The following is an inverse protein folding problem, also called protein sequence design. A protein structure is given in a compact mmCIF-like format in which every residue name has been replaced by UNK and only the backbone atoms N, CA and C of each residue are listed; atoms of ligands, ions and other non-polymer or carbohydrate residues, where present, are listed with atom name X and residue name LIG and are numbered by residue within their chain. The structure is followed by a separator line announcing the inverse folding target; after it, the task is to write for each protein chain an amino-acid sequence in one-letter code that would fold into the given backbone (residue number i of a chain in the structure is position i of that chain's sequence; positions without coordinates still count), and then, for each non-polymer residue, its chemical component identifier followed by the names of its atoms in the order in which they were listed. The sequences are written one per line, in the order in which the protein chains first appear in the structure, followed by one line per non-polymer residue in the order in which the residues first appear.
data_IF_747717050662
#
_entry.id   IF_747717050662
#
_cell.length_a   1.000
_cell.length_b   1.000
_cell.length_c   1.000
_cell.angle_alpha   90.00
_cell.angle_beta   90.00
_cell.angle_gamma   90.00
#
_symmetry.space_group_name_H-M   'P 1'
#
loop_
_entity.id
_entity.type
_entity.pdbx_description
1 polymer ?
#
# COMPACT_ATOMS: atom_id res chain seq x y z
N UNK A 1 -8.09 15.85 15.09
CA UNK A 1 -9.31 16.22 13.71
C UNK A 1 -10.32 14.96 13.95
N UNK A 2 -12.15 15.64 14.41
CA UNK A 2 -12.32 14.61 14.32
C UNK A 2 -13.17 14.60 13.03
N UNK A 3 -12.88 13.51 12.23
CA UNK A 3 -13.68 13.68 10.76
C UNK A 3 -14.92 14.10 11.07
N UNK A 4 -15.75 15.24 11.00
CA UNK A 4 -16.64 14.92 11.11
C UNK A 4 -17.93 14.26 10.12
N UNK A 5 -18.85 13.45 10.57
CA UNK A 5 -19.43 12.62 9.84
C UNK A 5 -20.28 13.57 8.71
N UNK A 6 -19.74 12.94 7.60
CA UNK A 6 -20.27 13.39 6.56
C UNK A 6 -21.78 13.91 6.37
N UNK A 7 -22.11 15.20 6.84
CA UNK A 7 -23.61 15.54 6.69
C UNK A 7 -24.54 15.29 5.09
N UNK A 8 -25.49 14.44 6.01
CA UNK A 8 -26.37 13.59 4.06
C UNK A 8 -26.40 15.32 2.97
N UNK A 9 -25.75 16.10 3.45
CA UNK A 9 -26.17 17.16 2.19
C UNK A 9 -24.69 17.38 1.42
N UNK A 10 -23.66 16.54 1.94
CA UNK A 10 -22.20 16.23 1.03
C UNK A 10 -22.16 16.07 0.00
N UNK A 11 -22.66 16.98 -1.57
CA UNK A 11 -22.27 16.85 -2.43
C UNK A 11 -21.09 16.72 -2.78
N UNK A 12 -20.79 15.05 -3.67
CA UNK A 12 -19.83 14.82 -4.60
C UNK A 12 -20.19 15.34 -5.71
N UNK A 13 -19.16 15.65 -6.53
CA UNK A 13 -18.99 15.65 -8.02
C UNK A 13 -19.01 14.58 -8.69
N UNK A 14 -18.53 13.03 -7.75
CA UNK A 14 -19.02 12.05 -8.56
C UNK A 14 -20.45 11.47 -9.02
N UNK A 15 -20.02 9.93 -10.06
CA UNK A 15 -20.94 9.46 -10.23
C UNK A 15 -22.22 8.60 -9.17
N UNK A 16 -21.74 8.86 -8.19
CA UNK A 16 -22.59 8.11 -7.32
C UNK A 16 -22.90 9.21 -6.15
N UNK A 17 -24.28 9.58 -5.29
CA UNK A 17 -24.20 10.18 -4.12
C UNK A 17 -24.21 9.85 -2.42
N UNK A 18 -23.72 9.90 -1.57
CA UNK A 18 -23.77 9.11 -0.40
C UNK A 18 -25.57 9.11 0.57
N UNK A 19 -26.05 8.40 0.26
CA UNK A 19 -27.57 8.75 0.72
C UNK A 19 -27.86 7.75 2.45
N UNK A 20 -26.77 7.26 3.06
CA UNK A 20 -26.83 6.33 4.24
C UNK A 20 -25.08 6.31 4.71
N UNK A 21 -24.95 6.57 5.59
CA UNK A 21 -23.21 6.53 6.55
C UNK A 21 -23.60 6.12 7.95
N UNK A 22 -24.14 4.47 8.02
CA UNK A 22 -24.32 3.64 9.18
C UNK A 22 -22.95 3.45 9.81
N UNK A 23 -22.99 3.44 11.62
CA UNK A 23 -21.68 2.31 11.78
C UNK A 23 -21.38 0.95 10.91
N UNK A 24 -22.52 0.14 10.68
CA UNK A 24 -22.38 -1.03 9.94
C UNK A 24 -22.66 -0.91 8.25
N UNK A 25 -22.94 -0.01 7.98
CA UNK A 25 -23.66 0.49 6.19
C UNK A 25 -23.13 1.72 5.77
N UNK A 26 -22.61 1.41 4.38
CA UNK A 26 -22.12 2.91 3.99
C UNK A 26 -23.46 2.69 2.37
N UNK A 27 -24.08 3.45 2.07
CA UNK A 27 -25.10 2.96 1.00
C UNK A 27 -24.74 4.73 0.22
N UNK A 28 -24.51 4.09 -1.32
CA UNK A 28 -23.87 5.51 -2.24
C UNK A 28 -25.27 4.53 -3.37
N UNK A 29 -25.85 5.64 -4.09
CA UNK A 29 -26.74 5.89 -5.18
C UNK A 29 -26.00 6.18 -6.36
N UNK A 30 -26.85 5.95 -7.53
CA UNK A 30 -26.64 6.71 -8.82
C UNK A 30 -26.64 8.57 -8.72
N UNK A 31 -25.70 8.86 -9.06
CA UNK A 31 -26.66 10.63 -9.12
C UNK A 31 -26.66 11.46 -10.16
N UNK A 32 -27.95 11.27 -10.48
CA UNK A 32 -28.91 11.48 -11.57
C UNK A 32 -27.94 12.42 -12.82
N UNK A 33 -27.76 13.75 -11.81
CA UNK A 33 -27.28 15.16 -12.39
C UNK A 33 -25.63 14.78 -12.91
N UNK A 34 -24.86 13.74 -12.98
CA UNK A 34 -23.56 13.66 -12.85
C UNK A 34 -23.00 14.04 -14.56
N UNK A 35 -22.10 14.66 -14.47
CA UNK A 35 -22.25 15.61 -15.48
C UNK A 35 -21.23 14.79 -16.96
N UNK A 36 -20.93 13.22 -16.50
CA UNK A 36 -20.05 12.48 -17.76
C UNK A 36 -21.23 11.08 -17.97
N UNK A 37 -20.63 10.13 -17.94
CA UNK A 37 -21.36 9.03 -18.25
C UNK A 37 -22.16 8.71 -16.92
N UNK A 38 -23.80 8.15 -17.12
CA UNK A 38 -24.35 8.39 -16.12
C UNK A 38 -23.89 6.18 -15.78
N UNK A 39 -23.73 6.00 -14.31
CA UNK A 39 -23.16 4.26 -13.94
C UNK A 39 -24.56 3.54 -14.25
N UNK A 40 -24.08 2.11 -14.30
CA UNK A 40 -25.45 1.35 -14.62
C UNK A 40 -26.26 0.67 -13.54
N UNK A 41 -24.86 0.79 -12.61
CA UNK A 41 -25.45 0.08 -11.41
C UNK A 41 -26.44 1.62 -10.41
N UNK A 42 -27.24 1.46 -9.80
CA UNK A 42 -28.63 2.06 -9.35
C UNK A 42 -27.95 2.37 -7.83
N UNK A 43 -27.65 1.54 -7.26
CA UNK A 43 -27.07 1.54 -6.01
C UNK A 43 -25.56 0.71 -5.26
N UNK A 44 -24.56 0.79 -4.69
CA UNK A 44 -24.10 0.51 -3.93
C UNK A 44 -23.63 0.49 -2.64
N UNK A 45 -23.92 -0.31 -1.72
CA UNK A 45 -23.62 -0.58 -0.50
C UNK A 45 -22.19 -1.33 0.29
N UNK A 46 -21.73 -0.48 0.99
CA UNK A 46 -20.33 -1.16 1.80
C UNK A 46 -20.99 -1.58 2.71
N UNK A 47 -21.00 -2.99 3.26
CA UNK A 47 -21.36 -3.66 4.73
C UNK A 47 -20.16 -3.83 5.35
N UNK A 48 -20.30 -3.29 6.62
CA UNK A 48 -19.09 -3.53 7.58
C UNK A 48 -19.63 -4.80 8.58
N UNK A 49 -18.59 -5.77 7.62
CA UNK A 49 -19.09 -7.09 8.54
C UNK A 49 -17.84 -7.66 9.19
N UNK A 50 -17.39 -7.41 10.58
CA UNK A 50 -16.11 -7.34 11.30
C UNK A 50 -16.47 -9.24 11.60
N UNK A 51 -17.32 -9.66 12.01
CA UNK A 51 -17.44 -10.97 12.19
C UNK A 51 -17.24 -12.03 10.79
N UNK A 52 -17.47 -11.70 9.58
CA UNK A 52 -16.88 -12.08 8.43
C UNK A 52 -15.54 -12.63 8.23
N UNK A 53 -14.56 -11.75 8.47
CA UNK A 53 -13.50 -11.69 8.69
C UNK A 53 -12.64 -12.43 9.83
N UNK A 54 -13.78 -13.21 10.80
CA UNK A 54 -12.76 -13.84 11.39
C UNK A 54 -13.66 -15.46 11.40
N UNK A 55 -14.43 -15.96 11.26
CA UNK A 55 -15.04 -16.99 11.55
C UNK A 55 -15.49 -17.71 10.17
N UNK A 56 -16.04 -17.46 8.92
CA UNK A 56 -16.54 -18.23 8.43
C UNK A 56 -15.74 -18.60 6.87
N UNK A 57 -15.30 -17.36 6.92
CA UNK A 57 -14.04 -17.71 5.45
C UNK A 57 -12.51 -18.24 5.78
N UNK A 58 -12.65 -18.92 6.92
CA UNK A 58 -10.96 -19.56 7.49
C UNK A 58 -10.42 -19.11 6.87
N UNK A 59 -8.82 -19.39 6.80
CA UNK A 59 -7.75 -18.64 6.27
C UNK A 59 -7.56 -18.25 4.93
N UNK A 60 -8.51 -18.52 4.23
CA UNK A 60 -8.52 -17.52 3.11
C UNK A 60 -9.11 -15.79 3.30
N UNK A 61 -9.42 -15.75 4.26
CA UNK A 61 -9.84 -13.76 5.14
C UNK A 61 -8.76 -13.52 5.19
N UNK A 62 -7.44 -13.82 4.91
CA UNK A 62 -6.34 -13.29 5.05
C UNK A 62 -5.83 -12.23 4.25
N UNK A 63 -7.05 -12.02 3.34
CA UNK A 63 -7.05 -11.11 2.13
C UNK A 63 -7.41 -9.81 3.03
N UNK A 64 -6.52 -8.89 2.29
CA UNK A 64 -6.68 -7.56 3.51
C UNK A 64 -8.40 -6.64 2.52
N UNK A 65 -8.22 -6.98 1.08
CA UNK A 65 -9.93 -6.90 1.30
C UNK A 65 -10.58 -8.46 -0.19
N UNK A 66 -12.20 -8.23 0.51
CA UNK A 66 -12.25 -9.43 -0.62
C UNK A 66 -13.70 -8.67 -0.47
N UNK A 67 -13.72 -8.44 -1.72
CA UNK A 67 -15.23 -7.52 -2.74
C UNK A 67 -16.20 -8.37 -2.79
N UNK A 68 -17.03 -8.79 -2.23
CA UNK A 68 -18.41 -9.68 -2.58
C UNK A 68 -19.25 -8.49 -3.19
N UNK A 69 -19.84 -8.82 -4.17
CA UNK A 69 -20.74 -8.16 -4.43
C UNK A 69 -21.85 -8.71 -4.73
N UNK A 70 -22.87 -9.03 -4.13
CA UNK A 70 -24.11 -9.57 -4.36
C UNK A 70 -25.02 -8.94 -2.63
N UNK A 71 -25.88 -9.27 -2.29
CA UNK A 71 -26.99 -9.29 -1.45
C UNK A 71 -26.24 -10.24 -0.20
N UNK A 72 -26.19 -10.14 0.89
CA UNK A 72 -25.70 -10.54 1.95
C UNK A 72 -26.16 -12.55 2.00
N UNK A 73 -27.48 -12.60 2.17
CA UNK A 73 -27.89 -14.24 1.63
C UNK A 73 -27.07 -14.94 0.32
N UNK A 74 -26.73 -14.17 -0.24
CA UNK A 74 -25.71 -14.71 -1.44
C UNK A 74 -24.26 -14.77 -1.50
N UNK A 75 -23.52 -14.47 -0.11
CA UNK A 75 -22.43 -14.36 0.01
C UNK A 75 -21.94 -15.72 0.66
N UNK A 76 -22.80 -16.06 1.15
CA UNK A 76 -22.49 -18.10 1.33
C UNK A 76 -22.68 -19.33 0.36
N UNK A 77 -23.31 -18.65 -1.01
CA UNK A 77 -23.23 -19.45 -2.11
C UNK A 77 -22.40 -19.18 -2.93
N UNK A 78 -21.72 -18.32 -3.10
CA UNK A 78 -20.45 -17.64 -4.05
C UNK A 78 -19.54 -18.59 -4.74
N UNK A 79 -19.57 -19.09 -5.97
CA UNK A 79 -18.90 -19.36 -6.56
C UNK A 79 -17.75 -18.34 -7.14
N UNK A 80 -17.41 -18.18 -6.46
CA UNK A 80 -16.29 -16.49 -6.79
C UNK A 80 -15.40 -16.62 -8.35
N UNK A 81 -15.64 -16.24 -9.48
CA UNK A 81 -14.34 -15.98 -10.50
C UNK A 81 -13.70 -14.93 -9.48
N UNK A 82 -12.46 -15.02 -9.25
CA UNK A 82 -11.24 -14.40 -9.29
C UNK A 82 -10.59 -14.06 -10.39
N UNK A 83 -10.18 -12.83 -10.29
CA UNK A 83 -9.10 -11.84 -11.17
C UNK A 83 -8.25 -11.73 -10.19
N UNK A 84 -6.74 -12.07 -10.58
CA UNK A 84 -5.83 -11.14 -9.48
C UNK A 84 -5.40 -9.90 -10.30
N UNK A 85 -5.10 -9.16 -9.54
CA UNK A 85 -4.01 -7.81 -9.94
C UNK A 85 -3.12 -7.09 -9.07
N UNK A 86 -2.41 -7.08 -9.43
CA UNK A 86 -1.27 -6.35 -8.92
C UNK A 86 -1.65 -4.87 -8.32
N UNK A 87 -1.70 -4.96 -6.83
CA UNK A 87 -2.47 -3.30 -6.17
C UNK A 87 -1.58 -2.75 -5.66
N UNK A 88 -0.05 -3.52 -5.28
CA UNK A 88 0.74 -2.42 -4.83
C UNK A 88 1.91 -3.17 -4.42
N UNK A 89 2.57 -2.63 -3.17
CA UNK A 89 3.71 -2.79 -2.95
C UNK A 89 4.10 -2.82 -1.24
N UNK A 90 4.10 -3.41 -0.26
CA UNK A 90 5.02 -3.04 1.18
C UNK A 90 6.70 -2.52 0.92
N UNK A 91 7.10 -1.42 2.06
CA UNK A 91 8.35 -0.94 1.63
C UNK A 91 8.64 -0.88 3.15
N UNK A 92 9.87 -0.78 3.06
CA UNK A 92 10.71 -0.39 3.76
C UNK A 92 11.50 0.80 4.11
N UNK A 93 11.60 1.82 4.62
CA UNK A 93 12.48 2.96 4.89
C UNK A 93 13.20 3.19 5.86
N UNK A 94 14.80 3.57 5.69
CA UNK A 94 15.27 3.47 6.31
C UNK A 94 15.76 5.20 6.42
N UNK A 95 15.77 5.99 7.83
CA UNK A 95 16.42 6.99 7.90
C UNK A 95 17.90 7.33 8.48
N UNK A 96 18.71 7.59 7.10
CA UNK A 96 20.24 8.25 7.37
C UNK A 96 20.66 9.14 8.78
N UNK A 97 21.11 8.68 9.60
CA UNK A 97 21.11 8.89 11.03
C UNK A 97 23.03 8.92 11.23
N UNK A 98 23.24 9.23 12.80
CA UNK A 98 24.31 9.38 13.54
C UNK A 98 23.93 7.54 14.07
N UNK A 99 22.88 7.09 13.99
CA UNK A 99 22.77 5.53 14.68
C UNK A 99 23.01 5.06 13.68
N UNK A 100 22.30 5.42 11.96
CA UNK A 100 22.39 4.42 11.53
C UNK A 100 22.76 4.81 10.18
N UNK A 101 24.49 5.00 9.47
CA UNK A 101 24.99 5.06 8.48
C UNK A 101 24.23 4.33 7.04
N UNK A 102 24.84 4.59 6.33
CA UNK A 102 24.39 4.29 4.70
C UNK A 102 24.64 2.97 4.83
N UNK A 103 26.06 2.51 4.92
CA UNK A 103 27.02 1.37 5.02
C UNK A 103 26.13 0.75 5.89
N UNK A 104 25.68 0.79 6.95
CA UNK A 104 24.51 -0.36 7.49
C UNK A 104 23.34 -0.95 7.53
N UNK A 105 22.26 0.96 6.99
CA UNK A 105 21.26 0.48 5.84
C UNK A 105 21.60 -0.14 4.84
N UNK A 106 22.37 -0.58 4.11
CA UNK A 106 22.89 -1.54 3.05
C UNK A 106 22.83 -2.78 3.38
N UNK A 107 23.67 -2.82 4.93
CA UNK A 107 23.76 -4.10 5.23
C UNK A 107 22.60 -4.60 5.68
N UNK A 108 21.96 -3.79 6.55
CA UNK A 108 20.21 -4.61 7.11
C UNK A 108 19.21 -4.58 5.53
N UNK A 109 19.52 -4.40 4.67
CA UNK A 109 18.68 -4.21 3.18
C UNK A 109 19.05 -6.01 2.89
N UNK A 110 20.26 -6.05 2.95
CA UNK A 110 21.25 -7.17 2.27
C UNK A 110 20.44 -8.13 3.17
N UNK A 111 20.63 -8.42 4.41
CA UNK A 111 19.93 -8.89 5.99
C UNK A 111 18.62 -9.28 5.37
N UNK A 112 17.75 -8.35 5.03
CA UNK A 112 16.45 -8.48 4.75
C UNK A 112 16.17 -10.14 3.15
N UNK A 113 16.59 -9.27 2.42
CA UNK A 113 16.57 -9.87 1.11
C UNK A 113 17.52 -11.06 1.11
N UNK A 114 18.13 -11.63 1.68
CA UNK A 114 19.30 -12.72 1.28
C UNK A 114 18.93 -13.76 2.61
N UNK A 115 18.35 -13.48 3.87
CA UNK A 115 18.12 -14.20 4.61
C UNK A 115 17.07 -15.09 4.60
N UNK A 116 16.28 -15.08 3.46
CA UNK A 116 15.20 -15.85 3.70
C UNK A 116 14.20 -15.56 4.30
N UNK A 117 14.46 -14.08 5.32
CA UNK A 117 13.31 -13.52 6.00
C UNK A 117 11.85 -13.35 5.08
N UNK A 118 11.89 -12.70 4.00
CA UNK A 118 10.53 -12.62 3.31
C UNK A 118 9.98 -13.99 2.98
N UNK A 119 10.59 -15.26 3.06
CA UNK A 119 10.00 -16.30 2.41
C UNK A 119 9.72 -17.00 3.38
N UNK A 120 9.90 -16.44 4.35
CA UNK A 120 9.40 -17.73 5.75
C UNK A 120 8.26 -16.88 6.76
N UNK A 121 7.68 -15.85 6.03
CA UNK A 121 6.28 -15.38 6.47
C UNK A 121 5.34 -16.36 5.97
N UNK A 122 4.09 -16.22 6.76
CA UNK A 122 3.05 -17.49 6.16
C UNK A 122 1.84 -16.37 5.58
N UNK A 123 2.95 -16.07 4.07
CA UNK A 123 2.35 -15.60 3.29
C UNK A 123 0.80 -16.38 2.44
N UNK A 124 -0.34 -15.40 2.54
CA UNK A 124 -1.18 -16.23 1.07
C UNK A 124 -0.59 -16.67 -0.04
N UNK A 125 -0.47 -17.85 -0.27
CA UNK A 125 0.31 -18.08 -1.62
C UNK A 125 -0.53 -17.55 -2.99
N UNK A 126 0.41 -16.67 -3.72
CA UNK A 126 0.10 -16.05 -5.02
C UNK A 126 -0.48 -14.65 -4.85
N UNK A 127 -0.64 -14.09 -3.83
CA UNK A 127 -1.22 -13.01 -3.22
C UNK A 127 0.22 -11.89 -3.03
N UNK A 128 0.64 -12.19 -2.30
CA UNK A 128 2.12 -11.76 -1.63
C UNK A 128 3.12 -12.54 -1.94
N UNK A 129 3.88 -12.14 -2.51
CA UNK A 129 5.14 -12.01 -2.99
C UNK A 129 6.41 -11.40 -2.54
N UNK A 130 7.26 -12.19 -2.28
CA UNK A 130 8.39 -11.49 -1.70
C UNK A 130 9.14 -10.36 -3.37
N UNK A 131 10.04 -9.54 -2.71
CA UNK A 131 10.21 -8.86 -4.15
C UNK A 131 11.58 -7.74 -3.71
N UNK A 132 12.32 -8.03 -5.28
CA UNK A 132 13.89 -6.78 -4.91
C UNK A 132 13.19 -6.25 -5.78
N UNK A 133 11.91 -5.76 -6.54
CA UNK A 133 11.59 -4.66 -7.98
C UNK A 133 10.21 -3.60 -7.03
N UNK A 134 10.35 -2.56 -7.20
CA UNK A 134 9.25 -1.71 -6.67
C UNK A 134 7.87 -1.66 -7.68
N UNK A 135 8.79 -1.44 -8.91
CA UNK A 135 7.93 -1.63 -10.16
C UNK A 135 9.04 -2.82 -11.02
N UNK A 136 8.34 -3.10 -12.19
CA UNK A 136 9.23 -4.32 -13.34
C UNK A 136 10.16 -3.42 -13.53
N UNK A 137 11.48 -4.32 -13.52
CA UNK A 137 12.90 -3.40 -13.80
C UNK A 137 13.15 -2.33 -12.98
N UNK A 138 12.62 -1.80 -12.02
CA UNK A 138 12.86 -1.10 -11.03
C UNK A 138 13.94 -1.81 -9.60
N UNK A 139 14.56 -2.16 -9.89
CA UNK A 139 15.51 -3.26 -9.19
C UNK A 139 16.25 -2.90 -8.05
N UNK A 140 16.40 -3.17 -6.75
CA UNK A 140 17.26 -2.51 -5.97
C UNK A 140 18.42 -3.31 -6.32
N UNK A 141 19.80 -2.72 -6.04
CA UNK A 141 21.17 -2.43 -6.23
C UNK A 141 21.45 -4.03 -5.47
N UNK A 142 22.45 -4.58 -5.83
CA UNK A 142 23.51 -5.26 -5.28
C UNK A 142 24.57 -4.49 -4.13
N UNK A 143 24.51 -5.01 -3.06
CA UNK A 143 25.77 -4.47 -2.20
C UNK A 143 26.90 -5.55 -2.20
N UNK A 144 28.24 -5.70 -2.62
CA UNK A 144 29.20 -6.87 -1.92
C UNK A 144 29.94 -5.55 -0.99
N UNK A 145 30.28 -6.88 -0.58
CA UNK A 145 31.51 -6.64 0.65
C UNK A 145 31.48 -5.65 2.16
N UNK A 146 30.06 -5.54 2.96
CA UNK A 146 28.81 -5.26 4.12
C UNK A 146 29.28 -6.29 5.00
N UNK A 147 29.22 -7.44 4.88
CA UNK A 147 29.39 -8.73 5.99
C UNK A 147 30.51 -8.23 7.06
N UNK A 148 31.47 -7.27 6.94
CA UNK A 148 31.78 -6.84 8.31
C UNK A 148 31.46 -5.35 8.75
N UNK A 149 30.65 -4.73 8.24
CA UNK A 149 29.90 -3.68 8.59
C UNK A 149 29.15 -4.05 10.20
N UNK A 150 29.79 -3.80 11.25
CA UNK A 150 28.69 -3.78 12.18
C UNK A 150 27.16 -3.40 11.92
N UNK A 151 26.18 -4.00 12.50
CA UNK A 151 25.03 -2.97 13.17
C UNK A 151 24.95 -2.21 14.28
N UNK A 152 23.82 -1.23 14.16
CA UNK A 152 23.93 -0.76 15.45
C UNK A 152 23.36 -1.78 16.38
N UNK A 153 23.45 -1.30 17.70
CA UNK A 153 23.42 -1.88 18.94
C UNK A 153 21.47 -1.82 19.14
N UNK A 154 21.27 -0.61 18.88
CA UNK A 154 19.63 -0.35 18.62
C UNK A 154 19.29 0.10 18.11
N UNK A 155 18.06 -0.08 17.18
CA UNK A 155 17.29 0.92 16.40
C UNK A 155 15.80 0.58 16.82
N UNK A 156 15.45 1.46 16.31
CA UNK A 156 13.32 1.82 16.29
C UNK A 156 12.87 1.66 14.95
N UNK A 157 11.91 0.25 14.55
CA UNK A 157 10.99 0.31 13.65
C UNK A 157 9.62 0.55 14.14
N UNK A 158 8.93 1.47 13.19
CA UNK A 158 7.65 1.50 13.27
C UNK A 158 7.03 1.54 11.92
N UNK A 159 5.79 0.71 12.03
CA UNK A 159 4.98 0.08 11.48
C UNK A 159 3.77 0.45 11.82
N UNK A 160 3.01 0.53 10.11
CA UNK A 160 1.07 0.13 10.37
C UNK A 160 0.73 -1.14 9.53
N UNK A 161 -0.55 -0.89 9.52
CA UNK A 161 -0.98 -2.03 8.57
C UNK A 161 -0.37 -1.78 7.15
N UNK A 162 -0.89 -3.16 6.67
CA UNK A 162 -1.07 -4.22 6.61
C UNK A 162 -0.41 -5.46 7.69
N UNK A 163 -1.21 -6.52 8.20
CA UNK A 163 -0.91 -7.49 9.50
C UNK A 163 0.42 -8.34 8.91
N UNK A 164 0.46 -8.24 7.63
CA UNK A 164 1.67 -8.94 7.31
C UNK A 164 3.01 -8.22 8.05
N UNK A 165 3.10 -7.10 7.55
CA UNK A 165 3.71 -6.33 8.41
C UNK A 165 4.23 -6.39 9.70
N UNK A 166 3.26 -6.67 10.25
CA UNK A 166 3.38 -7.18 12.23
C UNK A 166 4.15 -8.49 12.02
N UNK A 167 3.81 -9.46 11.23
CA UNK A 167 4.71 -10.53 11.42
C UNK A 167 6.30 -10.36 11.12
N UNK A 168 6.41 -9.72 9.86
CA UNK A 168 7.39 -9.34 9.15
C UNK A 168 8.76 -8.29 10.22
N UNK A 169 7.80 -7.27 10.67
CA UNK A 169 8.25 -6.43 11.88
C UNK A 169 9.25 -7.95 13.34
N UNK A 170 8.16 -8.58 13.36
CA UNK A 170 8.65 -9.82 14.56
C UNK A 170 9.51 -10.30 14.57
N UNK A 171 9.72 -10.84 12.97
CA UNK A 171 10.63 -11.99 13.03
C UNK A 171 11.97 -10.92 12.26
N UNK A 172 12.02 -10.06 12.06
CA UNK A 172 13.33 -9.08 11.80
C UNK A 172 13.94 -8.70 13.33
N UNK A 173 13.47 -8.58 14.02
CA UNK A 173 12.79 -7.81 15.60
C UNK A 173 14.01 -9.20 16.07
N UNK A 174 13.35 -10.68 15.87
CA UNK A 174 14.26 -12.10 16.55
C UNK A 174 15.56 -11.95 15.84
N UNK A 175 15.69 -11.82 14.16
CA UNK A 175 16.52 -12.46 13.67
C UNK A 175 18.09 -11.11 13.84
N UNK A 176 17.31 -9.67 14.33
CA UNK A 176 18.84 -9.05 14.44
C UNK A 176 19.28 -8.83 15.94
N UNK A 177 18.67 -9.67 17.13
CA UNK A 177 18.82 -9.97 18.35
C UNK A 177 20.19 -10.87 18.10
N UNK A 178 19.90 -11.65 17.06
CA UNK A 178 20.62 -12.47 17.15
C UNK A 178 22.40 -11.89 16.17
N UNK A 179 21.88 -10.84 15.76
CA UNK A 179 22.98 -10.27 15.01
C UNK A 179 23.93 -8.99 15.87
N UNK A 180 23.40 -8.96 17.43
CA UNK A 180 23.62 -8.12 18.05
C UNK A 180 22.89 -6.44 17.91
N UNK A 181 21.88 -6.68 17.71
CA UNK A 181 20.65 -5.19 17.28
C UNK A 181 19.42 -5.53 17.85
N UNK A 182 19.53 -4.86 19.08
CA UNK A 182 18.15 -4.68 19.17
C UNK A 182 17.22 -4.28 18.65
N UNK A 183 15.84 -4.64 18.33
CA UNK A 183 14.61 -3.86 17.86
C UNK A 183 13.61 -3.55 18.60
N UNK A 184 13.43 -2.00 18.75
CA UNK A 184 11.94 -1.51 19.18
C UNK A 184 11.02 -1.54 17.94
N UNK A 185 10.19 -2.53 17.92
CA UNK A 185 9.02 -2.38 17.18
C UNK A 185 7.82 -1.86 17.82
N UNK A 186 6.98 -0.59 17.06
CA UNK A 186 6.34 0.49 17.44
C UNK A 186 5.20 -0.28 16.55
N UNK A 187 3.69 -0.65 16.89
CA UNK A 187 2.87 -0.29 15.83
C UNK A 187 2.29 1.20 15.96
N UNK A 188 1.89 1.59 14.73
CA UNK A 188 0.97 2.31 14.54
C UNK A 188 -0.43 2.48 14.24
N UNK A 189 -1.41 2.85 14.20
CA UNK A 189 -2.66 3.01 13.73
C UNK A 189 -2.43 4.31 12.34
N UNK A 190 -2.86 3.82 11.28
CA UNK A 190 -2.58 4.43 10.07
C UNK A 190 -3.67 5.66 9.84
N UNK A 191 -4.89 6.20 11.11
CA UNK A 191 -5.17 7.25 11.65
C UNK A 191 -4.14 8.55 12.53
N UNK A 192 -3.34 8.00 12.99
CA UNK A 192 -2.41 8.77 13.73
C UNK A 192 -1.10 8.56 13.09
N UNK A 193 -0.55 8.25 11.73
CA UNK A 193 0.84 8.29 10.75
C UNK A 193 0.80 9.85 10.53
N UNK A 194 0.33 10.61 10.50
CA UNK A 194 0.33 11.75 9.68
C UNK A 194 0.93 12.17 11.57
N UNK A 195 1.89 13.05 11.52
CA UNK A 195 2.50 14.31 12.20
C UNK A 195 2.61 13.45 14.05
N UNK A 196 2.95 12.33 13.80
CA UNK A 196 3.04 10.70 14.92
C UNK A 196 4.76 11.68 14.90
N UNK A 197 4.64 11.91 16.80
CA UNK A 197 6.21 11.98 17.22
C UNK A 197 7.38 11.03 17.03
N UNK A 198 6.63 9.40 16.67
CA UNK A 198 7.47 8.28 17.00
C UNK A 198 7.84 8.25 15.74
N UNK A 199 7.31 8.66 14.13
CA UNK A 199 7.80 8.38 12.97
C UNK A 199 9.10 9.75 13.15
N UNK A 200 9.36 10.51 13.97
CA UNK A 200 10.82 11.39 13.91
C UNK A 200 11.60 10.46 14.79
N UNK A 201 11.47 9.78 15.71
CA UNK A 201 11.98 8.97 16.41
C UNK A 201 12.62 7.67 15.55
N UNK A 202 11.66 7.05 14.57
CA UNK A 202 11.88 6.02 14.06
C UNK A 202 13.32 5.59 13.25
N UNK A 203 14.34 5.13 13.31
CA UNK A 203 15.37 4.48 12.12
C UNK A 203 14.67 3.65 11.05
N UNK A 204 13.72 3.12 11.28
CA UNK A 204 12.83 1.97 10.05
C UNK A 204 11.34 2.40 10.45
N UNK A 205 11.31 2.65 9.05
CA UNK A 205 9.47 2.50 8.95
C UNK A 205 8.85 1.64 7.72
N UNK A 206 8.00 0.86 8.15
CA UNK A 206 7.79 -0.25 7.20
C UNK A 206 6.19 0.50 7.05
N UNK A 207 5.46 0.22 5.74
CA UNK A 207 4.72 0.51 5.50
C UNK A 207 3.92 -0.09 3.90
N UNK A 208 3.01 0.18 3.42
CA UNK A 208 2.12 -0.35 1.93
C UNK A 208 1.92 1.18 1.74
N UNK A 209 1.56 0.68 0.00
CA UNK A 209 1.51 1.63 -1.09
C UNK A 209 0.62 0.90 -2.07
N UNK A 210 -0.78 1.49 -2.49
CA UNK A 210 -1.64 1.13 -3.25
C UNK A 210 -1.21 1.39 -4.84
N UNK A 211 -1.26 1.13 -5.87
CA UNK A 211 -0.30 2.00 -6.91
C UNK A 211 -1.16 1.61 -8.12
N UNK A 212 -2.37 0.68 -8.43
CA UNK A 212 -3.48 0.75 -8.93
C UNK A 212 -2.89 1.08 -10.66
N UNK A 213 -3.93 1.40 -11.83
CA UNK A 213 -3.50 1.39 -13.20
C UNK A 213 -2.79 2.50 -13.07
N UNK A 214 -2.46 3.56 -12.75
CA UNK A 214 -1.34 4.69 -13.09
C UNK A 214 -0.32 4.27 -11.74
N UNK A 215 0.67 3.70 -11.82
CA UNK A 215 1.67 3.42 -10.87
C UNK A 215 2.94 4.34 -11.58
N UNK A 216 2.96 4.64 -11.81
CA UNK A 216 4.04 6.48 -12.10
C UNK A 216 3.26 7.36 -11.37
N UNK A 217 2.08 7.73 -11.63
CA UNK A 217 1.32 9.02 -11.15
C UNK A 217 1.17 8.58 -9.73
N UNK A 218 0.90 7.49 -8.93
CA UNK A 218 0.99 7.10 -7.90
C UNK A 218 2.09 7.06 -7.01
N UNK A 219 3.33 6.66 -7.73
CA UNK A 219 4.58 7.17 -7.02
C UNK A 219 5.49 8.69 -6.91
N UNK A 220 5.10 9.27 -8.05
CA UNK A 220 5.14 10.56 -8.20
C UNK A 220 4.68 11.53 -6.93
N UNK A 221 2.75 10.96 -6.88
CA UNK A 221 2.16 11.75 -5.34
C UNK A 221 2.69 11.08 -4.05
N UNK A 222 2.99 9.74 -4.11
CA UNK A 222 3.65 9.63 -2.81
C UNK A 222 4.68 10.41 -2.27
N UNK A 223 5.47 10.37 -3.42
CA UNK A 223 6.73 11.18 -2.81
C UNK A 223 6.84 12.59 -2.76
N UNK A 224 5.96 13.21 -3.49
CA UNK A 224 5.15 14.69 -3.22
C UNK A 224 4.58 14.91 -1.61
N UNK A 225 3.68 14.09 -1.11
CA UNK A 225 2.72 14.43 -0.73
C UNK A 225 2.48 13.20 0.73
N UNK A 226 3.52 12.29 1.09
CA UNK A 226 2.93 11.72 1.80
C UNK A 226 4.00 12.39 2.71
N UNK A 227 3.66 12.58 4.19
CA UNK A 227 4.72 13.10 5.41
C UNK A 227 5.73 12.23 5.89
N UNK A 228 5.77 10.99 5.33
CA UNK A 228 6.69 10.01 5.55
C UNK A 228 8.19 10.32 4.89
N UNK A 229 8.14 11.27 4.03
CA UNK A 229 9.44 11.92 3.03
C UNK A 229 10.48 12.41 3.93
N UNK A 230 9.70 14.13 4.55
CA UNK A 230 10.37 14.86 5.40
C UNK A 230 11.14 14.17 6.71
N UNK A 231 10.50 12.65 7.39
CA UNK A 231 11.16 11.96 8.47
C UNK A 231 12.10 11.03 8.34
N UNK A 232 11.93 10.73 6.70
CA UNK A 232 13.24 9.84 6.11
C UNK A 232 14.41 10.74 5.76
N UNK A 233 13.92 11.37 4.90
CA UNK A 233 14.90 12.24 4.30
C UNK A 233 15.44 13.96 5.45
N UNK A 234 16.85 14.10 5.13
CA UNK A 234 17.54 15.28 5.81
C UNK A 234 16.40 16.76 5.15
N UNK A 235 16.47 17.57 5.69
CA UNK A 235 15.59 18.88 4.99
C UNK A 235 16.07 19.12 3.59
N UNK A 236 17.52 19.44 3.28
CA UNK A 236 18.04 19.61 2.01
C UNK A 236 18.06 18.41 1.35
N UNK A 237 17.63 17.06 1.54
CA UNK A 237 17.64 15.98 0.72
C UNK A 237 15.64 16.14 0.20
N UNK A 238 15.49 15.98 0.62
CA UNK A 238 13.88 16.19 0.71
C UNK A 238 13.25 17.54 0.29
N UNK A 239 14.33 19.11 0.36
CA UNK A 239 13.83 19.69 -0.97
C UNK A 239 14.76 19.69 -2.11
N UNK A 240 15.57 18.84 -2.06
CA UNK A 240 16.46 18.30 -3.53
C UNK A 240 15.09 17.23 -4.09
N UNK A 241 14.98 16.52 -3.60
CA UNK A 241 14.01 16.03 -3.99
C UNK A 241 12.42 16.04 -4.79
N UNK A 242 12.58 17.40 -4.47
CA UNK A 242 11.07 18.26 -4.77
C UNK A 242 11.60 18.69 -5.49
N UNK A 243 12.55 19.78 -5.76
CA UNK A 243 12.87 20.22 -7.14
C UNK A 243 13.82 19.05 -8.30
N UNK A 244 14.06 18.16 -7.95
CA UNK A 244 13.86 17.04 -8.67
C UNK A 244 13.43 16.83 -9.73
N UNK A 245 11.62 16.39 -8.83
CA UNK A 245 10.29 15.78 -9.42
C UNK A 245 9.92 17.10 -10.10
N UNK A 246 9.53 18.35 -9.71
CA UNK A 246 9.19 19.35 -10.26
C UNK A 246 10.33 19.62 -11.94
N UNK A 247 11.40 19.30 -11.55
CA UNK A 247 12.41 19.40 -13.24
C UNK A 247 11.83 18.03 -14.01
N UNK A 248 11.33 16.56 -13.47
CA UNK A 248 10.80 15.63 -14.44
C UNK A 248 9.35 15.81 -14.98
N UNK A 249 8.85 16.82 -14.14
CA UNK A 249 7.22 17.01 -14.48
C UNK A 249 7.34 18.18 -15.65
N UNK A 250 8.46 18.82 -16.42
CA UNK A 250 8.53 19.27 -16.89
C UNK A 250 8.70 19.41 -18.36
N UNK A 251 9.30 17.75 -18.11
CA UNK A 251 9.63 16.91 -19.59
C UNK A 251 8.27 17.03 -20.46
N UNK A 252 8.42 17.32 -21.76
CA UNK A 252 7.15 16.93 -22.50
C UNK A 252 7.23 15.90 -22.70
N UNK A 253 7.52 14.64 -23.09
CA UNK A 253 7.28 13.32 -22.98
C UNK A 253 6.89 12.50 -22.03
N UNK A 254 5.83 12.13 -22.09
CA UNK A 254 5.57 10.70 -20.88
C UNK A 254 6.61 9.65 -20.70
N UNK A 255 7.52 9.25 -21.77
CA UNK A 255 8.58 8.39 -21.38
C UNK A 255 9.77 9.15 -20.72
N UNK A 256 10.54 10.45 -21.06
CA UNK A 256 11.08 11.10 -20.04
C UNK A 256 10.72 11.42 -18.65
N UNK A 257 9.52 11.66 -18.45
CA UNK A 257 9.14 11.86 -16.81
C UNK A 257 9.11 10.55 -16.57
N UNK A 258 8.73 9.36 -17.09
CA UNK A 258 8.95 7.92 -16.39
C UNK A 258 10.22 7.60 -16.14
N UNK A 259 11.27 7.69 -17.45
CA UNK A 259 12.59 8.05 -17.23
C UNK A 259 13.36 8.55 -15.95
N UNK A 260 12.31 9.67 -15.51
CA UNK A 260 12.99 10.96 -14.74
C UNK A 260 12.41 10.18 -13.35
N UNK A 261 11.47 9.07 -13.02
CA UNK A 261 10.58 8.75 -12.11
C UNK A 261 11.46 7.78 -11.35
N UNK A 262 11.79 6.42 -12.20
CA UNK A 262 12.69 5.61 -12.30
C UNK A 262 13.92 5.68 -11.52
N UNK A 263 14.91 6.99 -12.17
CA UNK A 263 16.38 7.60 -11.88
C UNK A 263 16.23 7.69 -10.14
N UNK A 264 14.70 8.78 -9.88
CA UNK A 264 14.74 9.07 -8.51
C UNK A 264 14.53 8.04 -7.45
N UNK A 265 13.74 7.26 -7.99
CA UNK A 265 13.93 5.94 -7.18
C UNK A 265 14.75 4.69 -6.80
N UNK A 266 15.42 5.01 -7.73
CA UNK A 266 16.53 4.14 -8.32
C UNK A 266 17.78 4.40 -7.28
N UNK A 267 18.08 5.97 -7.21
CA UNK A 267 18.39 6.92 -6.34
C UNK A 267 18.23 6.71 -4.79
N UNK A 268 16.88 6.25 -4.49
CA UNK A 268 16.29 6.19 -3.20
C UNK A 268 16.73 4.97 -2.44
N UNK A 269 16.47 3.61 -3.68
CA UNK A 269 17.49 2.29 -3.48
C UNK A 269 18.92 1.92 -3.59
N UNK A 270 19.56 2.84 -4.01
CA UNK A 270 20.95 2.80 -3.84
C UNK A 270 21.57 3.59 -2.68
N UNK A 271 20.80 4.56 -2.47
CA UNK A 271 21.14 4.81 -1.31
C UNK A 271 20.81 4.00 0.10
N UNK A 272 20.20 3.37 -0.11
CA UNK A 272 19.54 2.75 0.83
C UNK A 272 18.20 3.30 1.84
N UNK A 273 17.93 4.25 1.38
CA UNK A 273 16.65 4.80 2.29
C UNK A 273 15.51 3.81 1.67
N UNK A 274 15.07 3.15 0.42
CA UNK A 274 13.68 2.65 0.62
C UNK A 274 14.42 1.07 -0.32
N UNK A 275 13.62 0.16 0.53
CA UNK A 275 13.11 -1.34 -0.30
C UNK A 275 12.04 -1.66 -0.36
N UNK A 276 11.82 -2.55 -1.16
CA UNK A 276 10.57 -2.67 -1.69
C UNK A 276 10.64 -4.17 -0.96
N UNK A 277 9.26 -4.99 -0.14
CA UNK A 277 9.43 -5.77 0.46
C UNK A 277 8.81 -7.16 -0.33
N UNK A 278 7.21 -6.94 -0.50
CA UNK A 278 6.54 -7.67 -0.67
C UNK A 278 5.88 -6.92 -1.96
N UNK A 279 5.41 -7.28 -3.11
CA UNK A 279 4.50 -7.27 -4.51
C UNK A 279 2.99 -7.58 -3.43
N UNK A 280 2.18 -7.61 -4.12
CA UNK A 280 0.22 -7.71 -3.36
C UNK A 280 -0.34 -7.36 -4.18
N UNK A 281 -1.32 -8.57 -4.72
CA UNK A 281 -2.29 -8.61 -5.66
C UNK A 281 -3.28 -8.32 -5.20
N UNK A 282 -4.63 -8.04 -5.18
CA UNK A 282 -5.82 -8.35 -4.97
C UNK A 282 -6.65 -9.42 -5.57
N UNK A 283 -7.13 -9.93 -5.13
CA UNK A 283 -8.68 -11.25 -5.49
C UNK A 283 -9.57 -10.24 -5.56
N UNK A 284 -10.61 -9.70 -6.88
CA UNK A 284 -11.71 -9.27 -6.90
C UNK A 284 -12.61 -10.89 -7.21
N UNK A 285 -13.51 -11.44 -5.61
CA UNK A 285 -14.05 -12.26 -5.93
C UNK A 285 -15.73 -11.59 -6.24
N UNK A 286 -16.19 -11.86 -7.69
CA UNK A 286 -17.55 -11.16 -7.47
C UNK A 286 -18.47 -12.91 -8.36
N UNK A 287 -19.60 -12.27 -7.97
CA UNK A 287 -20.83 -13.25 -8.54
C UNK A 287 -20.74 -13.43 -10.05
N UNK A 288 -20.99 -14.77 -10.35
CA UNK A 288 -21.17 -15.02 -11.82
C UNK A 288 -22.22 -13.63 -12.63
N UNK A 289 -21.57 -12.98 -13.60
CA UNK A 289 -22.06 -12.26 -14.15
C UNK A 289 -22.34 -10.64 -13.89
N UNK A 290 -21.46 -10.21 -12.74
CA UNK A 290 -20.42 -8.96 -12.24
C UNK A 290 -19.78 -8.77 -13.31
N UNK A 291 -19.51 -8.06 -13.82
CA UNK A 291 -18.93 -7.31 -14.79
C UNK A 291 -18.27 -5.26 -14.66
N UNK A 292 -17.22 -5.40 -15.41
CA UNK A 292 -16.70 -4.09 -15.26
C UNK A 292 -16.03 -3.33 -14.41
N UNK A 293 -15.72 -4.05 -13.09
CA UNK A 293 -15.07 -3.67 -11.95
C UNK A 293 -13.95 -3.33 -12.45
N UNK A 294 -13.31 -2.11 -11.97
CA UNK A 294 -12.13 -1.45 -12.28
C UNK A 294 -11.24 -1.09 -10.78
N UNK A 295 -9.66 -1.45 -10.76
CA UNK A 295 -9.01 -0.23 -9.91
C UNK A 295 -9.10 0.98 -10.66
N UNK A 296 -8.95 1.76 -9.94
CA UNK A 296 -8.71 3.65 -10.37
C UNK A 296 -7.49 3.57 -9.91
N UNK A 297 -6.73 4.59 -10.72
CA UNK A 297 -5.27 5.55 -10.53
C UNK A 297 -5.09 5.38 -9.06
N UNK A 298 -5.98 5.32 -7.70
CA UNK A 298 -5.23 4.80 -6.28
C UNK A 298 -5.60 3.70 -6.26
N UNK A 299 -5.39 2.73 -7.15
CA UNK A 299 -5.28 1.34 -6.53
C UNK A 299 -7.14 0.82 -5.66
N UNK A 300 -8.17 2.06 -5.69
CA UNK A 300 -9.75 1.86 -5.32
C UNK A 300 -10.45 1.09 -6.46
N UNK A 301 -11.48 0.88 -6.21
CA UNK A 301 -12.78 0.20 -6.75
C UNK A 301 -13.46 1.54 -7.67
N UNK A 302 -13.22 1.10 -8.76
CA UNK A 302 -14.23 2.62 -9.82
C UNK A 302 -15.54 1.26 -10.29
N UNK A 303 -16.89 1.61 -9.85
CA UNK A 303 -17.85 0.97 -10.26
C UNK A 303 -18.49 1.47 -11.14
N UNK A 304 -17.66 2.63 -11.89
CA UNK A 304 -18.71 3.28 -12.89
C UNK A 304 -19.00 3.02 -14.10
N UNK A 305 -18.00 1.88 -14.36
CA UNK A 305 -18.29 0.87 -15.28
C UNK A 305 -18.94 -0.72 -15.63
N UNK A 306 -19.22 -0.73 -13.91
CA UNK A 306 -19.57 -2.00 -13.60
C UNK A 306 -21.07 -2.26 -14.02
N UNK A 307 -21.62 -3.16 -14.42
CA UNK A 307 -23.30 -3.64 -14.58
C UNK A 307 -23.25 -5.41 -14.60
N UNK A 308 -24.34 -5.95 -14.36
CA UNK A 308 -25.36 -6.52 -13.87
C UNK A 308 -25.86 -7.24 -15.03
N UNK A 309 -26.16 -8.40 -15.71
CA UNK A 309 -27.02 -8.83 -16.29
C UNK A 309 -27.95 -8.66 -16.04
N UNK A 310 -29.84 -8.19 -17.10
CA UNK A 310 -30.77 -8.30 -16.80
C UNK A 310 -31.23 -9.41 -15.90
N UNK A 311 -31.82 -9.66 -15.10
CA UNK A 311 -32.52 -11.14 -14.34
C UNK A 311 -33.17 -11.41 -15.53
N UNK A 312 -33.19 -12.84 -16.06
CA UNK A 312 -33.82 -13.54 -16.26
C UNK A 312 -35.14 -13.78 -16.33
N UNK A 313 -36.17 -13.16 -17.46
CA UNK A 313 -37.52 -13.15 -17.10
C UNK A 313 -37.95 -14.61 -17.06
#
# INVERSE_FOLDING_TARGET
SRLAHPDHSTIGSGPFRLVAFEPDLVRLESHEQYHLSHPLLKAIEYWITPQLFDHRLGTSCRHPVQIAIGEADELESLRLVSSSTSLGFCYLTLKQSARLSENQAKRLINIIHHSRLLHTLPLNEGLITPTGELLPGWTIPEWTDLTDVALPEALTLVYHLPVELHTMASQLKTYLALQGCELTVIFHDAKTWDGCQQLAEADIMMGDRLIGEAPAYTLEQWLRCDTLWPHVLSAPAYAHLQATLDAVQTQAEARDRHAGLKAIFSRLMENAVLTPLFNYQYQISAPPGVNGIRLNTRGWFDFTEAWLPAPKS
#
